data_IF_022231019122
#
_entry.id   IF_022231019122
#
_cell.length_a   1.000
_cell.length_b   1.000
_cell.length_c   1.000
_cell.angle_alpha   90.00
_cell.angle_beta   90.00
_cell.angle_gamma   90.00
#
_symmetry.space_group_name_H-M   'P 1'
#
loop_
_entity.id
_entity.type
_entity.pdbx_description
1 polymer ?
#
# COMPACT_ATOMS: atom_id res chain seq x y z
N UNK A 1 10.56 10.08 -23.69
CA UNK A 1 9.25 10.19 -23.27
C UNK A 1 8.80 11.40 -23.17
N UNK A 2 7.27 10.96 -23.95
CA UNK A 2 6.72 12.56 -23.54
C UNK A 2 6.20 13.12 -22.26
N UNK A 3 6.13 14.46 -22.37
CA UNK A 3 6.13 14.58 -20.80
C UNK A 3 4.36 14.81 -20.11
N UNK A 4 3.41 14.47 -21.31
CA UNK A 4 2.14 14.56 -20.82
C UNK A 4 1.93 12.84 -19.52
N UNK A 5 3.16 11.81 -20.39
CA UNK A 5 2.98 10.43 -20.37
C UNK A 5 3.60 10.77 -18.54
N UNK A 6 4.85 11.43 -18.43
CA UNK A 6 5.59 11.47 -16.94
C UNK A 6 4.86 12.26 -16.43
N UNK A 7 3.89 13.19 -16.63
CA UNK A 7 3.27 14.05 -15.67
C UNK A 7 2.15 13.11 -15.14
N UNK A 8 1.75 12.12 -15.89
CA UNK A 8 0.07 11.41 -15.49
C UNK A 8 1.19 9.79 -14.85
N UNK A 9 2.69 9.96 -14.59
CA UNK A 9 2.73 8.55 -13.93
C UNK A 9 3.32 9.48 -12.74
N UNK A 10 3.98 10.30 -12.30
CA UNK A 10 4.40 11.41 -11.16
C UNK A 10 2.93 11.32 -10.43
N UNK A 11 1.63 12.26 -11.08
CA UNK A 11 0.19 12.44 -10.79
C UNK A 11 0.00 10.81 -10.02
N UNK A 12 0.11 9.66 -10.88
CA UNK A 12 -0.14 8.24 -9.83
C UNK A 12 0.56 7.89 -8.75
N UNK A 13 2.44 8.08 -9.02
CA UNK A 13 3.12 7.72 -7.69
C UNK A 13 3.05 8.83 -6.70
N UNK A 14 2.23 10.03 -6.75
CA UNK A 14 1.78 11.10 -5.74
C UNK A 14 1.01 10.66 -5.17
N UNK A 15 -0.38 9.86 -5.59
CA UNK A 15 -1.55 9.43 -5.30
C UNK A 15 -1.01 8.17 -4.31
N UNK A 16 -0.21 7.47 -4.61
CA UNK A 16 0.22 6.68 -3.95
C UNK A 16 0.60 7.23 -2.82
N UNK A 17 2.05 7.16 -2.73
CA UNK A 17 2.29 8.22 -1.69
C UNK A 17 1.70 8.82 -0.36
N UNK A 18 0.51 9.78 -1.56
CA UNK A 18 -0.11 10.65 -0.85
C UNK A 18 -1.06 10.15 0.13
N UNK A 19 -1.71 8.30 -0.24
CA UNK A 19 -2.64 7.47 0.11
C UNK A 19 -1.98 7.09 1.60
N UNK A 20 -0.46 6.82 1.31
CA UNK A 20 -0.34 5.99 2.33
C UNK A 20 0.09 6.87 3.07
N UNK A 21 0.88 7.73 2.83
CA UNK A 21 1.04 8.85 4.36
C UNK A 21 -0.17 9.30 5.07
N UNK A 22 -1.28 9.96 4.38
CA UNK A 22 -2.34 10.21 4.65
C UNK A 22 -3.03 9.07 5.94
N UNK A 23 -3.24 7.68 5.35
CA UNK A 23 -3.89 7.18 5.94
C UNK A 23 -2.79 6.33 7.25
N UNK A 24 -1.84 6.49 7.65
CA UNK A 24 -0.92 6.43 8.00
C UNK A 24 -0.41 7.15 9.40
N UNK A 25 -0.49 8.68 9.04
CA UNK A 25 -0.04 9.50 9.98
C UNK A 25 -1.14 10.60 10.18
N UNK A 26 -2.48 10.63 9.18
CA UNK A 26 -3.19 11.30 9.73
C UNK A 26 -4.74 10.49 10.38
N UNK A 27 -5.15 9.73 9.36
CA UNK A 27 -6.43 9.05 9.28
C UNK A 27 -6.21 7.94 10.90
N UNK A 28 -5.16 6.87 10.64
CA UNK A 28 -5.51 6.34 11.88
C UNK A 28 -5.34 6.91 13.23
N UNK A 29 -4.31 7.46 13.10
CA UNK A 29 -3.90 8.54 14.65
C UNK A 29 -5.16 8.98 14.95
N UNK A 30 -5.98 10.03 14.77
CA UNK A 30 -6.99 10.59 14.31
C UNK A 30 -8.23 9.81 15.10
N UNK A 31 -8.61 8.74 14.03
CA UNK A 31 -9.12 7.49 14.68
C UNK A 31 -9.21 6.95 15.90
N UNK A 32 -7.96 6.57 16.14
CA UNK A 32 -7.48 6.13 17.36
C UNK A 32 -7.30 6.66 18.72
N UNK A 33 -7.00 8.57 18.75
CA UNK A 33 -7.26 9.25 19.35
C UNK A 33 -8.80 9.83 20.05
N UNK A 34 -9.59 9.14 19.08
CA UNK A 34 -11.03 9.99 18.95
C UNK A 34 -12.35 8.69 19.18
N UNK A 35 -11.63 7.71 19.10
CA UNK A 35 -12.62 6.42 19.11
C UNK A 35 -11.95 5.41 20.21
N UNK A 36 -13.03 4.45 20.91
CA UNK A 36 -12.25 3.16 21.40
C UNK A 36 -12.37 2.42 20.50
N UNK A 37 -10.66 1.60 20.42
CA UNK A 37 -10.43 0.83 19.73
C UNK A 37 -10.72 -0.51 18.96
N UNK A 38 -12.29 -0.92 19.45
CA UNK A 38 -12.95 -1.79 18.60
C UNK A 38 -13.82 -0.77 17.28
N UNK A 39 -14.21 0.25 18.35
CA UNK A 39 -14.87 1.06 17.04
C UNK A 39 -13.87 1.88 16.05
N UNK A 40 -12.77 2.18 16.25
CA UNK A 40 -11.92 2.92 15.52
C UNK A 40 -11.12 1.69 14.51
N UNK A 41 -10.74 0.32 14.70
CA UNK A 41 -10.52 -0.36 14.21
C UNK A 41 -11.80 -1.11 13.42
N UNK A 42 -13.01 -1.32 13.59
CA UNK A 42 -14.10 -1.13 13.02
C UNK A 42 -14.56 -0.25 11.21
N UNK A 43 -14.33 0.94 11.50
CA UNK A 43 -14.19 2.22 10.80
C UNK A 43 -12.61 1.99 9.94
N UNK A 44 -12.03 1.84 10.56
CA UNK A 44 -10.59 1.10 9.72
C UNK A 44 -11.19 0.58 8.61
N UNK A 45 -11.49 -0.60 9.33
CA UNK A 45 -11.66 -2.02 8.35
C UNK A 45 -12.90 -2.19 7.39
N UNK A 46 -13.23 -0.60 7.13
CA UNK A 46 -14.14 -0.22 6.15
C UNK A 46 -13.03 0.78 4.85
N UNK A 47 -12.55 1.00 5.08
CA UNK A 47 -11.35 1.87 4.88
C UNK A 47 -10.08 1.21 3.88
N UNK A 48 -9.99 0.36 4.72
CA UNK A 48 -8.47 -0.40 4.00
C UNK A 48 -8.96 -1.58 2.80
N UNK A 49 -10.01 -1.77 2.85
CA UNK A 49 -10.24 -2.52 1.24
C UNK A 49 -10.21 -1.48 0.22
N UNK A 50 -10.39 -0.05 0.14
CA UNK A 50 -10.47 0.38 -0.73
C UNK A 50 -8.87 1.43 -0.95
N UNK A 51 -8.22 1.49 0.01
CA UNK A 51 -6.86 1.76 -0.12
C UNK A 51 -5.65 1.04 -0.16
N UNK A 52 -6.11 -0.11 -0.19
CA UNK A 52 -4.80 -1.43 -0.35
C UNK A 52 -5.62 -1.59 -1.76
N UNK A 53 -7.01 -1.78 -2.57
CA UNK A 53 -6.96 -1.51 -3.74
C UNK A 53 -6.39 -0.95 -4.72
N UNK A 54 -6.98 0.62 -4.22
CA UNK A 54 -6.60 1.84 -5.06
C UNK A 54 -4.72 2.04 -5.56
N UNK A 55 -4.07 1.17 -4.11
CA UNK A 55 -2.53 1.39 -4.51
C UNK A 55 -2.00 -0.14 -5.46
N UNK A 56 -2.58 -1.12 -5.48
CA UNK A 56 -2.24 -2.12 -6.08
C UNK A 56 -2.78 -1.79 -7.69
N UNK A 57 -4.04 -1.20 -7.75
CA UNK A 57 -4.47 -0.81 -9.39
C UNK A 57 -3.76 0.01 -10.12
N UNK A 58 -3.29 1.33 -9.37
CA UNK A 58 -2.75 2.48 -9.88
C UNK A 58 -1.06 1.73 -9.90
N UNK A 59 -0.46 1.02 -8.96
CA UNK A 59 0.64 0.02 -9.44
C UNK A 59 0.95 -0.94 -10.77
N UNK A 60 -0.71 -1.35 -10.61
CA UNK A 60 -0.75 -2.05 -12.15
C UNK A 60 -0.91 -0.73 -13.48
N UNK A 61 -1.49 -0.32 -13.38
CA UNK A 61 -1.28 1.06 -14.71
C UNK A 61 -0.26 1.57 -15.04
N UNK A 62 0.52 1.82 -13.74
CA UNK A 62 1.89 2.49 -13.86
C UNK A 62 2.74 1.29 -14.70
N UNK A 63 2.76 0.17 -14.23
CA UNK A 63 3.17 -0.99 -14.69
C UNK A 63 3.01 -1.32 -16.09
N UNK A 64 1.90 -1.09 -16.58
CA UNK A 64 1.46 -1.35 -18.30
C UNK A 64 1.85 -0.36 -18.61
N UNK A 65 2.24 1.27 -18.74
CA UNK A 65 1.89 2.07 -19.00
C UNK A 65 3.50 2.05 -19.61
N UNK A 66 4.33 1.82 -18.79
CA UNK A 66 5.72 1.55 -19.05
C UNK A 66 6.44 0.21 -19.73
N UNK A 67 5.75 -0.76 -19.84
CA UNK A 67 5.38 -1.98 -20.89
C UNK A 67 4.91 -1.43 -22.18
N UNK A 68 3.59 -1.00 -22.29
CA UNK A 68 3.70 -0.14 -23.68
C UNK A 68 4.59 0.73 -24.33
N UNK A 69 4.94 1.61 -23.62
CA UNK A 69 6.38 2.39 -23.64
C UNK A 69 7.39 1.59 -24.07
N UNK A 70 8.19 0.48 -23.51
CA UNK A 70 8.96 -0.74 -24.33
C UNK A 70 8.91 -1.43 -25.45
N UNK A 71 7.83 -1.20 -26.09
CA UNK A 71 7.67 -1.53 -27.46
C UNK A 71 8.07 0.01 -28.38
N UNK A 72 8.33 0.93 -28.15
CA UNK A 72 8.59 1.29 -28.90
C UNK A 72 10.54 2.21 -28.20
N UNK A 73 10.45 1.90 -27.26
CA UNK A 73 12.28 2.22 -26.42
C UNK A 73 12.20 1.10 -25.85
N UNK A 74 12.89 -0.17 -26.14
CA UNK A 74 13.68 -1.19 -25.92
C UNK A 74 14.64 -0.85 -24.71
N UNK A 75 15.48 0.20 -24.77
CA UNK A 75 15.90 0.41 -23.44
C UNK A 75 15.80 1.23 -21.97
N UNK A 76 14.10 1.00 -22.42
CA UNK A 76 13.64 1.82 -20.97
C UNK A 76 13.56 0.68 -20.02
N UNK A 77 13.36 -0.06 -20.41
CA UNK A 77 13.24 -1.46 -18.87
C UNK A 77 14.12 -1.35 -18.38
N UNK A 78 15.73 -1.08 -18.96
CA UNK A 78 16.70 -1.54 -18.38
C UNK A 78 17.32 0.06 -17.89
N UNK A 79 16.59 1.14 -17.91
CA UNK A 79 17.19 2.36 -17.77
C UNK A 79 16.12 2.71 -16.46
N UNK A 80 14.84 1.91 -16.16
CA UNK A 80 13.62 1.39 -15.04
C UNK A 80 13.85 0.61 -14.66
N UNK A 81 14.88 0.13 -14.56
CA UNK A 81 15.25 -1.33 -13.93
C UNK A 81 14.36 -1.53 -12.33
N UNK A 82 14.82 -0.70 -11.58
CA UNK A 82 14.94 -0.94 -10.46
C UNK A 82 13.64 -0.06 -10.10
N UNK A 83 13.06 1.07 -11.01
CA UNK A 83 11.68 1.12 -10.48
C UNK A 83 10.50 0.38 -10.96
N UNK A 84 10.79 -0.93 -12.36
CA UNK A 84 10.12 -2.06 -12.25
C UNK A 84 9.71 -2.75 -11.37
N UNK A 85 10.41 -3.03 -10.49
CA UNK A 85 11.11 -3.65 -9.44
C UNK A 85 10.79 -3.26 -8.11
N UNK A 86 10.44 -2.24 -7.93
CA UNK A 86 9.64 -1.20 -6.64
C UNK A 86 8.01 -1.44 -7.20
N UNK A 87 7.48 -0.77 -8.25
CA UNK A 87 6.52 -1.19 -8.70
C UNK A 87 5.98 -2.55 -8.91
N UNK A 88 6.46 -3.00 -8.98
CA UNK A 88 6.58 -4.64 -8.94
C UNK A 88 5.97 -5.15 -7.19
N UNK A 89 6.93 -5.11 -6.76
CA UNK A 89 6.95 -5.50 -5.14
C UNK A 89 5.97 -4.62 -4.62
N UNK A 90 5.79 -3.21 -4.98
CA UNK A 90 4.45 -2.83 -4.34
C UNK A 90 3.16 -2.83 -4.19
N UNK A 91 2.77 -3.49 -5.30
CA UNK A 91 1.57 -4.23 -6.24
C UNK A 91 1.50 -5.58 -5.57
N UNK A 92 2.39 -6.43 -5.09
CA UNK A 92 2.69 -7.92 -4.61
C UNK A 92 2.05 -7.16 -3.17
N UNK A 93 2.65 -6.55 -2.52
CA UNK A 93 2.61 -6.05 -1.05
C UNK A 93 1.11 -5.62 -0.60
N UNK A 94 0.63 -4.92 -1.72
CA UNK A 94 -0.62 -4.44 -1.47
C UNK A 94 -2.12 -5.20 -1.69
N UNK A 95 -1.62 -6.43 -2.85
CA UNK A 95 -2.24 -7.45 -3.01
C UNK A 95 -2.71 -8.32 -1.69
N UNK A 96 -1.50 -8.68 -1.10
CA UNK A 96 -1.12 -9.56 0.05
C UNK A 96 -1.76 -8.57 1.09
N UNK A 97 -1.77 -7.90 1.26
CA UNK A 97 -2.81 -6.97 2.20
C UNK A 97 -4.19 -7.20 2.30
N UNK A 98 -4.64 -6.84 1.14
CA UNK A 98 -6.25 -6.48 0.81
C UNK A 98 -6.83 -7.75 0.37
N UNK A 99 -5.56 -8.80 0.06
CA UNK A 99 -6.63 -10.63 -0.03
C UNK A 99 -6.19 -11.36 1.11
N UNK A 100 -5.37 -11.45 1.62
CA UNK A 100 -4.82 -11.99 2.38
C UNK A 100 -4.89 -11.58 3.74
N UNK A 101 -3.87 -10.75 4.21
CA UNK A 101 -4.13 -9.80 5.82
C UNK A 101 -5.35 -9.69 6.43
N UNK A 102 -5.99 -8.75 5.66
CA UNK A 102 -6.83 -7.91 5.80
C UNK A 102 -8.41 -8.90 6.04
N UNK A 103 -8.64 -9.99 5.22
CA UNK A 103 -9.36 -10.73 5.46
C UNK A 103 -9.44 -11.97 7.09
N UNK A 104 -7.70 -11.78 6.94
CA UNK A 104 -7.10 -12.68 8.22
C UNK A 104 -8.05 -11.74 9.52
N UNK A 105 -7.43 -10.54 9.62
CA UNK A 105 -7.32 -9.41 10.39
C UNK A 105 -8.90 -9.49 10.79
N UNK A 106 -9.77 -9.21 9.87
CA UNK A 106 -11.13 -8.93 9.71
C UNK A 106 -12.35 -10.37 10.64
N UNK A 107 -11.46 -12.00 10.14
CA UNK A 107 -11.99 -12.84 10.72
C UNK A 107 -11.66 -12.82 12.22
N UNK A 108 -10.32 -12.31 12.67
CA UNK A 108 -9.96 -12.49 14.09
C UNK A 108 -10.43 -11.64 14.41
N UNK A 109 -10.43 -10.64 14.53
CA UNK A 109 -11.71 -9.38 14.98
C UNK A 109 -12.83 -9.52 15.35
N UNK A 110 -13.40 -10.17 14.56
CA UNK A 110 -15.27 -10.77 14.69
C UNK A 110 -15.11 -11.97 15.50
N UNK A 111 -14.15 -12.58 15.59
CA UNK A 111 -14.33 -13.80 16.82
C UNK A 111 -13.70 -13.51 18.00
N UNK A 112 -13.09 -12.48 17.95
CA UNK A 112 -12.04 -11.38 19.05
C UNK A 112 -13.68 -10.68 19.88
N UNK A 113 -14.32 -10.17 19.37
CA UNK A 113 -15.60 -9.43 19.78
C UNK A 113 -16.71 -10.41 19.82
N UNK A 114 -17.08 -11.23 19.69
CA UNK A 114 -18.10 -12.63 19.85
C UNK A 114 -17.22 -13.17 20.95
N UNK A 115 -16.43 -13.66 21.19
CA UNK A 115 -15.60 -14.29 22.39
C UNK A 115 -16.08 -13.33 23.67
N UNK A 116 -15.89 -12.24 23.55
CA UNK A 116 -16.31 -11.14 24.66
C UNK A 116 -17.49 -10.83 24.72
N UNK A 117 -18.23 -10.82 24.20
CA UNK A 117 -19.74 -10.92 24.57
C UNK A 117 -20.69 -12.56 24.82
N UNK A 118 -19.51 -13.23 24.62
CA UNK A 118 -19.95 -14.77 25.19
C UNK A 118 -19.11 -14.88 26.59
N UNK A 119 -18.32 -13.63 27.22
CA UNK A 119 -17.98 -13.77 28.34
C UNK A 119 -16.43 -15.17 28.19
N UNK A 120 -16.14 -15.36 27.24
CA UNK A 120 -14.96 -16.23 27.07
C UNK A 120 -13.49 -15.33 27.10
N UNK A 121 -13.28 -15.63 28.47
CA UNK A 121 -12.05 -14.25 28.22
C UNK A 121 -10.58 -14.86 28.00
N UNK A 122 -10.23 -16.23 28.24
CA UNK A 122 -9.45 -17.29 27.67
C UNK A 122 -9.34 -17.17 26.29
N UNK A 123 -10.79 -17.38 25.61
CA UNK A 123 -10.32 -17.57 24.09
C UNK A 123 -10.05 -15.76 23.58
N UNK A 124 -10.41 -14.70 24.02
CA UNK A 124 -10.30 -13.59 23.67
C UNK A 124 -8.97 -12.78 23.55
N UNK A 125 -8.20 -13.68 24.75
CA UNK A 125 -7.29 -13.25 25.14
C UNK A 125 -5.96 -13.62 24.28
N UNK A 126 -6.46 -15.18 23.59
CA UNK A 126 -5.67 -15.80 22.12
C UNK A 126 -5.69 -15.13 21.29
N UNK A 127 -6.86 -14.86 21.07
CA UNK A 127 -7.30 -14.11 19.61
C UNK A 127 -6.76 -12.53 19.60
N UNK A 128 -7.24 -11.77 20.71
CA UNK A 128 -6.26 -10.67 20.85
C UNK A 128 -4.62 -10.85 20.58
N UNK A 129 -4.15 -11.67 20.70
CA UNK A 129 -2.48 -11.62 20.36
C UNK A 129 -2.15 -11.84 18.53
N UNK A 130 -3.17 -13.05 18.48
CA UNK A 130 -3.44 -13.33 16.96
C UNK A 130 -3.18 -11.96 16.07
N UNK A 131 -4.50 -11.13 16.52
CA UNK A 131 -4.80 -10.28 15.89
C UNK A 131 -3.45 -8.99 15.96
N UNK A 132 -3.25 -9.01 16.73
CA UNK A 132 -1.81 -8.26 17.61
C UNK A 132 -0.98 -8.71 16.34
N UNK A 133 -0.56 -10.36 15.82
CA UNK A 133 0.58 -10.47 15.17
C UNK A 133 0.46 -10.42 13.43
N UNK A 134 -0.99 -10.37 13.27
CA UNK A 134 -1.33 -10.30 12.11
C UNK A 134 -1.18 -8.35 11.43
N UNK A 135 -1.52 -7.82 12.71
CA UNK A 135 -1.35 -6.12 12.72
C UNK A 135 -0.11 -5.77 12.90
N UNK A 136 0.94 -6.14 13.36
CA UNK A 136 2.25 -6.33 13.05
C UNK A 136 3.12 -6.52 12.20
N UNK A 137 2.61 -7.84 11.51
CA UNK A 137 2.79 -7.86 9.64
C UNK A 137 2.57 -7.27 8.98
N UNK A 138 1.21 -7.10 9.35
CA UNK A 138 0.48 -5.62 8.10
C UNK A 138 1.35 -4.35 8.56
N UNK A 139 1.21 -3.83 9.48
CA UNK A 139 2.07 -2.68 9.84
C UNK A 139 3.39 -2.09 9.37
N UNK A 140 4.08 -3.57 9.21
CA UNK A 140 5.56 -3.62 9.09
C UNK A 140 5.76 -3.93 7.13
N UNK A 141 4.71 -4.28 6.16
CA UNK A 141 4.34 -4.41 5.27
C UNK A 141 4.14 -2.91 4.58
N UNK A 142 3.19 -2.20 5.39
CA UNK A 142 2.83 -1.10 5.14
C UNK A 142 4.29 0.42 5.39
N UNK A 143 5.04 -0.05 5.96
CA UNK A 143 6.15 1.03 6.17
C UNK A 143 7.36 0.52 4.98
N UNK A 144 7.46 -0.87 4.84
CA UNK A 144 8.34 -1.54 3.45
C UNK A 144 7.61 -0.58 2.24
N UNK A 145 5.79 -0.86 2.16
CA UNK A 145 5.56 -0.12 0.71
C UNK A 145 5.82 1.50 1.10
N UNK A 146 5.62 2.23 1.95
CA UNK A 146 6.22 3.61 1.81
C UNK A 146 7.86 3.59 1.53
N UNK A 147 8.26 2.78 1.64
CA UNK A 147 9.90 3.12 1.48
C UNK A 147 10.32 2.77 0.02
N UNK A 148 9.43 1.88 -0.53
CA UNK A 148 9.48 1.38 -1.68
C UNK A 148 8.93 2.76 -2.41
N UNK A 149 7.96 3.31 -2.50
CA UNK A 149 7.02 4.65 -3.06
C UNK A 149 7.77 5.31 -2.97
N UNK A 150 9.16 6.00 -1.81
CA UNK A 150 10.06 7.03 -1.85
C UNK A 150 10.94 6.34 -2.93
N UNK A 151 11.60 5.21 -3.11
CA UNK A 151 12.78 4.64 -3.87
C UNK A 151 12.33 4.83 -5.07
N UNK A 152 10.62 4.24 -5.59
CA UNK A 152 10.25 4.42 -7.07
C UNK A 152 10.32 5.49 -7.69
N UNK A 153 9.56 6.83 -6.72
CA UNK A 153 9.61 8.20 -7.19
C UNK A 153 10.98 8.83 -7.31
N UNK A 154 12.21 8.19 -6.52
CA UNK A 154 13.60 8.57 -6.34
C UNK A 154 14.45 8.07 -8.11
N UNK A 155 14.07 7.01 -8.26
CA UNK A 155 14.06 6.25 -9.53
C UNK A 155 13.68 6.56 -10.43
N UNK A 156 12.40 7.15 -10.63
CA UNK A 156 11.71 7.88 -12.00
C UNK A 156 12.33 9.19 -12.10
N UNK A 157 12.56 10.44 -11.11
CA UNK A 157 12.79 11.36 -11.33
C UNK A 157 14.31 11.46 -11.87
N UNK A 158 15.13 10.65 -11.15
CA UNK A 158 16.58 10.48 -11.72
C UNK A 158 16.56 9.72 -13.49
N UNK A 159 15.26 9.10 -13.58
CA UNK A 159 15.68 9.03 -15.40
C UNK A 159 14.90 10.17 -16.03
N UNK A 160 14.38 11.03 -15.37
CA UNK A 160 13.52 11.92 -16.00
C UNK A 160 14.93 12.80 -16.20
N UNK A 161 15.58 13.28 -15.16
CA UNK A 161 16.96 14.14 -15.44
C UNK A 161 17.46 13.46 -16.35
N UNK A 162 18.19 12.42 -15.95
CA UNK A 162 19.05 11.71 -17.24
C UNK A 162 18.58 12.00 -18.25
N UNK A 163 17.49 11.10 -18.62
CA UNK A 163 16.66 11.29 -20.38
C UNK A 163 16.76 12.76 -20.84
N UNK A 164 16.37 13.90 -20.19
CA UNK A 164 16.70 15.39 -20.20
C UNK A 164 17.81 16.08 -20.53
N UNK A 165 19.10 15.31 -20.08
CA UNK A 165 20.65 15.80 -20.52
C UNK A 165 21.18 15.29 -21.47
N UNK A 166 20.32 13.91 -22.12
CA UNK A 166 20.82 13.68 -23.90
C UNK A 166 20.16 14.58 -24.61
N UNK A 167 19.47 15.44 -24.83
CA UNK A 167 18.46 16.18 -26.01
C UNK A 167 19.00 17.35 -25.57
#
# INVERSE_FOLDING_TARGET
MNKYVAFVILLMISVLIGSNVFLSFVVAPVLFSNFDKIAAGSIMQLIFPYYFKINWILGIVIYTIIGVLSFKDKEIVKSLKWFLVSIGAIVILNMAQDRSLLPMAQSIQNQYVQALEEKQNEKAKVLYSQFSTVHKVSSFVNITTMILEIFLLYNFLSFLKFSRNKL
#
